data_IF_018362641941
#
_entry.id   IF_018362641941
#
_cell.length_a   1.000
_cell.length_b   1.000
_cell.length_c   1.000
_cell.angle_alpha   90.00
_cell.angle_beta   90.00
_cell.angle_gamma   90.00
#
_symmetry.space_group_name_H-M   'P 1'
#
loop_
_entity.id
_entity.type
_entity.pdbx_description
1 polymer ?
#
# COMPACT_ATOMS: atom_id res chain seq x y z
N UNK A 1 0.90 -3.56 -4.51
CA UNK A 1 0.09 -4.79 -4.38
C UNK A 1 -0.52 -4.45 -2.72
N UNK A 2 -1.75 -5.16 -2.58
CA UNK A 2 -2.98 -4.77 -1.74
C UNK A 2 -3.19 -6.53 -1.58
N UNK A 3 -3.05 -7.02 0.00
CA UNK A 3 -3.77 -7.88 0.61
C UNK A 3 -4.86 -7.98 0.97
N UNK A 4 -5.78 -8.46 1.23
CA UNK A 4 -7.63 -8.50 1.72
C UNK A 4 -7.41 -9.67 2.26
N UNK A 5 -8.26 -9.92 3.37
CA UNK A 5 -9.03 -10.72 3.80
C UNK A 5 -10.31 -10.87 3.17
N UNK A 6 -11.12 -12.49 3.26
CA UNK A 6 -12.68 -12.21 3.33
C UNK A 6 -13.06 -12.62 4.57
N UNK A 7 -14.20 -11.63 4.63
CA UNK A 7 -14.68 -11.90 6.21
C UNK A 7 -16.47 -12.11 5.68
N UNK A 8 -16.87 -11.74 4.51
CA UNK A 8 -18.27 -12.64 4.24
C UNK A 8 -18.02 -13.05 2.91
N UNK A 9 -18.76 -13.71 2.04
CA UNK A 9 -19.00 -13.91 0.93
C UNK A 9 -20.43 -13.31 0.05
N UNK A 10 -21.19 -13.47 1.12
CA UNK A 10 -22.68 -12.27 1.14
C UNK A 10 -23.18 -11.70 1.63
N UNK A 11 -23.04 -10.65 1.43
CA UNK A 11 -22.93 -10.07 0.97
C UNK A 11 -21.43 -9.75 0.84
N UNK A 12 -20.33 -9.65 -0.18
CA UNK A 12 -18.82 -10.10 -0.31
C UNK A 12 -18.07 -8.82 0.74
N UNK A 13 -17.57 -9.02 1.32
CA UNK A 13 -16.55 -8.22 2.65
C UNK A 13 -15.32 -8.73 3.39
N UNK A 14 -14.66 -7.50 2.54
CA UNK A 14 -12.87 -7.60 2.63
C UNK A 14 -12.89 -6.65 3.52
N UNK A 15 -11.31 -6.52 4.07
CA UNK A 15 -10.37 -6.45 4.75
C UNK A 15 -9.34 -6.07 4.60
N UNK A 16 -8.36 -4.87 4.70
CA UNK A 16 -6.56 -4.88 4.23
C UNK A 16 -6.17 -6.07 5.47
N UNK A 17 -5.08 -6.75 5.07
CA UNK A 17 -4.58 -7.44 5.81
C UNK A 17 -3.27 -7.08 6.20
N UNK A 18 -2.81 -6.28 5.33
CA UNK A 18 -1.71 -5.50 5.97
C UNK A 18 -1.32 -4.42 4.53
N UNK A 19 -0.47 -3.22 5.65
CA UNK A 19 -0.14 -2.07 4.86
C UNK A 19 0.01 -2.27 3.48
N UNK A 20 -0.47 -1.97 2.02
CA UNK A 20 0.18 -2.44 0.59
C UNK A 20 1.32 -1.75 0.60
N UNK A 21 2.04 -2.43 -0.39
CA UNK A 21 3.21 -2.37 -0.82
C UNK A 21 3.85 -2.24 -2.47
N UNK A 22 4.45 -1.39 -2.70
CA UNK A 22 5.02 -0.76 -4.14
C UNK A 22 6.10 -0.67 -4.25
N UNK A 23 6.71 -0.44 -5.74
CA UNK A 23 7.63 -0.24 -6.56
C UNK A 23 7.59 0.02 -7.30
N UNK A 24 9.05 0.20 -8.32
CA UNK A 24 9.07 1.12 -9.33
C UNK A 24 9.19 -0.41 -10.16
N UNK A 25 8.18 -0.85 -10.81
CA UNK A 25 7.90 -2.37 -11.33
C UNK A 25 7.18 -2.94 -12.53
N UNK A 26 6.71 -1.73 -12.97
CA UNK A 26 5.21 -2.42 -13.47
C UNK A 26 5.88 -1.99 -15.18
N UNK A 27 4.47 -2.59 -15.87
CA UNK A 27 5.18 -2.72 -17.36
C UNK A 27 5.95 -1.48 -18.24
N UNK A 28 5.85 -0.45 -17.57
CA UNK A 28 6.20 0.82 -18.18
C UNK A 28 7.93 0.15 -17.72
N UNK A 29 8.56 -0.48 -16.89
CA UNK A 29 9.89 -0.33 -16.95
C UNK A 29 10.32 -0.99 -18.19
N UNK A 30 9.34 -1.71 -18.21
CA UNK A 30 9.44 -3.16 -19.93
C UNK A 30 9.87 -2.33 -20.94
N UNK A 31 9.63 -1.00 -20.95
CA UNK A 31 9.53 -0.22 -22.39
C UNK A 31 10.85 0.53 -21.92
N UNK A 32 11.35 1.14 -20.83
CA UNK A 32 12.56 1.57 -20.46
C UNK A 32 13.88 0.62 -20.89
N UNK A 33 13.43 -0.74 -20.47
CA UNK A 33 14.73 -1.73 -20.67
C UNK A 33 14.56 -1.91 -22.32
N UNK A 34 13.36 -2.20 -22.80
CA UNK A 34 13.73 -2.15 -24.87
C UNK A 34 14.02 -1.11 -24.78
N UNK A 35 13.73 0.01 -24.97
CA UNK A 35 13.99 1.42 -25.28
C UNK A 35 15.88 1.02 -25.03
N UNK A 36 16.35 0.74 -23.69
CA UNK A 36 17.90 0.57 -23.67
C UNK A 36 18.59 -0.41 -24.29
N UNK A 37 17.29 -1.76 -25.12
CA UNK A 37 17.99 -2.46 -25.45
C UNK A 37 18.05 -1.93 -27.13
N UNK A 38 17.51 -1.34 -27.71
CA UNK A 38 17.45 -1.05 -28.93
C UNK A 38 18.52 -0.30 -29.25
N UNK A 39 18.81 1.00 -28.16
CA UNK A 39 19.65 1.59 -27.85
C UNK A 39 20.97 1.41 -27.91
N UNK A 40 21.53 0.26 -27.02
CA UNK A 40 22.97 -0.84 -27.57
C UNK A 40 22.86 -0.88 -28.48
N UNK A 41 21.85 -1.92 -29.48
CA UNK A 41 21.95 -2.67 -30.44
C UNK A 41 22.66 -1.01 -31.57
N UNK A 42 21.69 -0.58 -31.85
CA UNK A 42 22.33 0.35 -32.94
C UNK A 42 23.06 1.28 -32.44
N UNK A 43 23.53 1.68 -31.39
CA UNK A 43 24.38 2.53 -30.67
C UNK A 43 23.90 3.74 -30.64
N UNK A 44 24.64 4.27 -29.26
CA UNK A 44 23.86 5.59 -28.83
C UNK A 44 23.72 6.77 -29.70
N UNK A 45 24.35 6.87 -30.41
CA UNK A 45 24.51 8.32 -31.45
C UNK A 45 23.51 7.78 -32.91
N UNK A 46 23.25 6.96 -33.36
CA UNK A 46 22.40 6.27 -34.25
C UNK A 46 21.20 6.30 -33.07
N UNK A 47 20.86 5.76 -32.30
CA UNK A 47 19.71 5.42 -31.55
C UNK A 47 18.99 7.11 -31.30
N UNK A 48 19.78 8.56 -30.94
CA UNK A 48 19.52 9.16 -30.68
C UNK A 48 19.05 10.42 -31.80
N UNK A 49 19.79 10.42 -33.04
CA UNK A 49 19.27 10.26 -34.14
C UNK A 49 18.54 10.15 -35.29
N UNK A 50 18.29 8.84 -34.76
CA UNK A 50 16.95 8.25 -35.09
C UNK A 50 15.34 8.47 -34.24
N UNK A 51 15.84 8.92 -33.21
CA UNK A 51 14.52 9.33 -32.50
C UNK A 51 14.33 11.01 -32.64
N UNK A 52 15.43 11.74 -33.14
CA UNK A 52 15.38 12.80 -33.58
C UNK A 52 14.68 13.46 -35.12
N UNK A 53 15.19 12.68 -36.01
CA UNK A 53 14.98 12.37 -37.40
C UNK A 53 13.85 11.81 -37.74
N UNK A 54 13.26 10.54 -37.30
CA UNK A 54 12.85 9.67 -37.76
C UNK A 54 11.56 9.02 -36.18
N UNK A 55 11.23 9.96 -35.65
CA UNK A 55 10.18 9.72 -34.36
C UNK A 55 9.22 9.09 -34.77
N UNK A 56 8.75 8.50 -35.98
CA UNK A 56 7.57 8.40 -35.96
C UNK A 56 8.22 6.18 -36.68
N UNK A 57 9.48 6.12 -36.89
CA UNK A 57 9.45 4.54 -36.65
C UNK A 57 10.04 4.21 -35.02
N UNK A 58 10.52 5.19 -34.24
CA UNK A 58 10.61 4.86 -32.57
C UNK A 58 9.35 4.41 -32.37
N UNK A 59 8.39 5.46 -32.65
CA UNK A 59 7.15 5.33 -31.93
C UNK A 59 6.33 3.74 -32.41
N UNK A 60 6.55 3.51 -33.89
CA UNK A 60 6.24 1.86 -34.62
C UNK A 60 6.65 0.74 -33.45
N UNK A 61 7.89 1.09 -33.68
CA UNK A 61 8.30 -0.35 -32.75
C UNK A 61 8.16 -0.71 -31.00
N UNK A 62 7.98 0.84 -30.60
CA UNK A 62 7.94 0.91 -29.28
C UNK A 62 6.27 0.73 -29.15
N UNK A 63 5.34 1.17 -30.04
CA UNK A 63 3.89 0.88 -29.93
C UNK A 63 3.75 -0.59 -30.15
N UNK A 64 4.58 -1.44 -31.03
CA UNK A 64 4.37 -2.79 -31.38
C UNK A 64 4.76 -3.63 -29.97
N UNK A 65 6.04 -3.06 -29.07
CA UNK A 65 6.61 -3.59 -28.18
C UNK A 65 5.34 -3.71 -26.98
N UNK A 66 4.78 -2.52 -27.15
CA UNK A 66 3.93 -2.11 -26.18
C UNK A 66 2.19 -2.97 -25.89
N UNK A 67 1.84 -2.89 -27.30
CA UNK A 67 0.50 -3.45 -27.67
C UNK A 67 0.58 -4.94 -27.89
N UNK A 68 1.78 -5.36 -28.51
CA UNK A 68 1.76 -6.75 -28.69
C UNK A 68 2.61 -7.95 -27.66
N UNK A 69 3.83 -7.35 -27.96
CA UNK A 69 4.92 -8.03 -27.44
C UNK A 69 5.21 -8.34 -25.46
N UNK A 70 4.87 -7.01 -24.83
CA UNK A 70 4.41 -7.35 -23.84
C UNK A 70 3.64 -8.44 -23.32
N UNK A 71 2.63 -8.60 -24.35
CA UNK A 71 1.08 -9.31 -23.84
C UNK A 71 0.92 -10.30 -24.21
N UNK A 72 1.17 -10.99 -25.21
CA UNK A 72 1.66 -11.90 -25.86
C UNK A 72 3.09 -12.97 -25.90
N UNK A 73 3.74 -12.23 -24.97
CA UNK A 73 5.74 -12.95 -25.15
C UNK A 73 5.51 -13.91 -24.25
N UNK A 74 5.54 -15.42 -25.29
CA UNK A 74 6.32 -16.36 -24.42
C UNK A 74 7.23 -17.14 -25.02
N UNK A 75 8.24 -17.69 -23.88
CA UNK A 75 9.90 -18.15 -24.69
C UNK A 75 9.36 -19.28 -24.91
N UNK A 76 7.69 -20.12 -24.94
CA UNK A 76 8.15 -21.69 -24.70
C UNK A 76 7.26 -21.38 -26.62
N UNK A 77 6.51 -20.56 -26.91
CA UNK A 77 6.03 -20.64 -27.97
C UNK A 77 6.82 -19.45 -29.17
N UNK A 78 7.67 -18.33 -28.96
CA UNK A 78 8.08 -17.61 -29.76
C UNK A 78 9.86 -17.74 -29.98
N UNK A 79 10.28 -17.86 -31.31
CA UNK A 79 11.48 -18.47 -31.43
C UNK A 79 12.45 -16.88 -31.48
N UNK A 80 11.50 -16.06 -32.36
CA UNK A 80 11.90 -14.90 -32.80
C UNK A 80 11.05 -14.15 -33.12
N UNK A 81 10.82 -12.50 -32.95
CA UNK A 81 10.26 -11.40 -32.78
C UNK A 81 10.68 -10.23 -33.80
N UNK A 82 9.75 -9.59 -34.62
CA UNK A 82 9.88 -8.97 -35.00
C UNK A 82 9.83 -7.71 -35.30
N UNK A 83 10.26 -6.71 -34.82
CA UNK A 83 9.60 -5.37 -34.04
C UNK A 83 9.78 -4.32 -35.02
N UNK A 84 8.78 -3.80 -35.79
CA UNK A 84 9.21 -2.80 -37.38
C UNK A 84 9.39 -1.61 -36.79
N UNK A 85 10.60 -1.43 -37.41
CA UNK A 85 11.73 -0.05 -37.48
C UNK A 85 11.63 0.38 -38.80
N UNK A 86 10.43 0.73 -39.64
CA UNK A 86 10.44 1.23 -41.34
C UNK A 86 11.79 2.49 -41.04
N UNK A 87 12.33 2.13 -42.24
CA UNK A 87 13.23 3.25 -43.19
C UNK A 87 14.87 3.11 -42.33
N UNK A 88 15.33 2.25 -41.54
CA UNK A 88 16.28 2.21 -41.17
C UNK A 88 16.61 1.02 -42.30
N UNK A 89 18.27 0.99 -42.36
CA UNK A 89 19.10 0.63 -43.20
C UNK A 89 18.98 -0.51 -42.67
N UNK A 90 19.59 -1.77 -43.65
CA UNK A 90 19.59 -3.19 -42.97
C UNK A 90 20.74 -3.16 -41.92
N UNK A 91 21.11 -4.25 -41.32
CA UNK A 91 22.61 -4.21 -40.35
C UNK A 91 22.04 -5.53 -40.02
N UNK A 92 22.61 -6.17 -40.59
CA UNK A 92 23.72 -7.51 -39.51
C UNK A 92 23.56 -7.53 -38.23
N UNK A 93 24.95 -6.57 -37.96
CA UNK A 93 25.39 -6.71 -36.76
C UNK A 93 24.20 -6.29 -35.39
N UNK A 94 23.67 -5.12 -36.09
CA UNK A 94 22.26 -4.40 -34.94
C UNK A 94 21.13 -5.42 -35.20
N UNK A 95 20.80 -6.65 -36.28
CA UNK A 95 19.89 -7.45 -36.47
C UNK A 95 18.45 -6.88 -36.70
N UNK A 96 19.21 -5.57 -37.51
CA UNK A 96 18.17 -4.99 -38.66
C UNK A 96 18.32 -5.72 -40.28
N UNK A 97 16.67 -6.46 -40.68
CA UNK A 97 16.52 -6.71 -41.59
C UNK A 97 15.31 -6.12 -42.19
N UNK A 98 15.04 -5.83 -43.34
CA UNK A 98 13.99 -5.35 -44.26
C UNK A 98 13.49 -4.25 -43.40
N UNK A 99 13.60 -3.55 -42.81
CA UNK A 99 13.10 -2.58 -41.65
C UNK A 99 12.33 -3.55 -40.36
N UNK A 100 13.01 -4.19 -39.83
CA UNK A 100 12.70 -4.66 -38.82
C UNK A 100 13.88 -5.32 -37.96
N UNK A 101 13.56 -4.83 -36.86
CA UNK A 101 14.47 -5.38 -35.86
C UNK A 101 14.21 -6.80 -35.65
N UNK A 102 15.16 -7.65 -35.09
CA UNK A 102 14.87 -9.55 -35.04
C UNK A 102 15.15 -9.43 -33.19
N UNK A 103 14.28 -9.72 -32.93
CA UNK A 103 14.53 -10.41 -31.69
C UNK A 103 14.49 -11.57 -31.30
N UNK A 104 15.30 -12.31 -30.66
CA UNK A 104 15.04 -13.88 -30.38
C UNK A 104 14.50 -13.69 -28.90
N UNK A 105 13.96 -14.62 -28.50
CA UNK A 105 13.18 -15.36 -27.31
C UNK A 105 14.61 -14.66 -25.92
N UNK A 106 15.53 -15.12 -26.12
CA UNK A 106 16.35 -14.70 -24.95
C UNK A 106 16.80 -13.63 -24.76
N UNK A 107 16.32 -12.78 -25.87
CA UNK A 107 16.69 -11.05 -25.47
C UNK A 107 15.58 -10.01 -24.86
N UNK A 108 14.25 -11.09 -25.57
CA UNK A 108 13.17 -10.39 -25.17
C UNK A 108 13.30 -11.28 -23.68
N UNK A 109 13.39 -12.04 -23.31
CA UNK A 109 13.23 -12.46 -21.59
C UNK A 109 14.50 -11.39 -21.13
N UNK A 110 15.09 -11.03 -21.28
CA UNK A 110 16.46 -10.36 -20.59
C UNK A 110 16.00 -9.15 -20.65
N UNK A 111 14.80 -8.75 -21.16
CA UNK A 111 13.95 -7.54 -21.05
C UNK A 111 12.86 -7.59 -19.82
N UNK A 112 12.29 -8.66 -19.72
CA UNK A 112 11.78 -9.45 -18.34
C UNK A 112 12.03 -9.04 -17.02
N UNK A 113 12.81 -10.24 -17.20
CA UNK A 113 13.77 -11.03 -15.98
C UNK A 113 13.76 -10.05 -15.05
N UNK A 114 14.29 -8.90 -15.59
CA UNK A 114 14.45 -8.27 -14.34
C UNK A 114 13.42 -7.20 -13.48
N UNK A 115 12.08 -7.01 -14.40
CA UNK A 115 11.05 -6.45 -13.72
C UNK A 115 10.44 -7.49 -13.07
N UNK A 116 10.07 -8.78 -13.73
CA UNK A 116 9.84 -10.38 -13.82
C UNK A 116 9.67 -10.09 -11.63
N UNK A 117 11.40 -10.21 -12.23
CA UNK A 117 12.10 -10.71 -10.20
C UNK A 117 11.68 -9.74 -9.63
N UNK A 118 11.83 -8.11 -9.56
CA UNK A 118 11.24 -7.00 -8.96
C UNK A 118 9.90 -7.35 -8.48
N UNK A 119 8.76 -7.46 -9.19
CA UNK A 119 7.46 -8.12 -8.78
C UNK A 119 7.24 -9.73 -7.96
N UNK A 120 8.19 -10.63 -8.15
CA UNK A 120 8.06 -11.17 -7.61
C UNK A 120 8.61 -11.03 -5.94
N UNK A 121 9.61 -10.16 -5.69
CA UNK A 121 9.91 -9.54 -4.80
C UNK A 121 9.19 -9.26 -3.75
N UNK A 122 8.48 -8.00 -4.33
CA UNK A 122 7.35 -7.77 -3.63
C UNK A 122 6.46 -8.33 -3.52
N UNK A 123 6.06 -9.50 -4.40
CA UNK A 123 4.86 -10.29 -3.70
C UNK A 123 5.12 -10.79 -2.73
N UNK A 124 6.45 -11.36 -2.38
CA UNK A 124 7.41 -12.14 -1.93
C UNK A 124 7.01 -11.66 -0.10
N UNK A 125 7.81 -10.53 -0.32
CA UNK A 125 7.95 -9.13 0.85
C UNK A 125 6.30 -8.95 1.34
N UNK A 126 5.39 -9.47 0.64
CA UNK A 126 3.88 -9.74 1.07
C UNK A 126 3.49 -10.58 2.09
N UNK A 127 4.24 -11.87 1.56
CA UNK A 127 3.81 -12.97 1.58
C UNK A 127 3.89 -13.27 3.03
N UNK A 128 5.41 -12.98 3.20
CA UNK A 128 6.28 -12.82 4.92
C UNK A 128 5.41 -12.08 5.90
N UNK A 129 5.78 -10.97 5.35
CA UNK A 129 4.64 -10.11 6.11
C UNK A 129 3.88 -10.45 7.41
N UNK A 130 2.58 -11.06 6.45
CA UNK A 130 1.20 -11.90 6.14
C UNK A 130 1.74 -12.97 7.11
N UNK A 131 2.65 -14.13 6.97
CA UNK A 131 2.90 -14.98 7.57
C UNK A 131 3.80 -14.50 9.28
N UNK A 132 4.50 -13.57 9.24
CA UNK A 132 4.78 -13.29 10.26
C UNK A 132 3.93 -12.66 11.48
N UNK A 133 3.05 -12.12 10.54
CA UNK A 133 1.36 -11.92 11.53
C UNK A 133 0.54 -12.99 11.81
N UNK A 134 0.75 -14.38 11.74
CA UNK A 134 0.40 -15.52 11.30
C UNK A 134 -0.88 -15.18 10.76
N UNK A 135 -0.85 -15.10 9.78
CA UNK A 135 -1.51 -14.97 8.29
C UNK A 135 -1.55 -16.12 7.53
N UNK A 136 -2.16 -16.76 6.65
CA UNK A 136 -2.51 -17.26 5.50
C UNK A 136 -2.46 -16.81 4.13
N UNK A 137 -1.68 -16.88 3.02
CA UNK A 137 -2.19 -16.48 2.14
C UNK A 137 -2.70 -17.68 0.66
N UNK A 138 -3.76 -17.31 0.85
CA UNK A 138 -4.36 -18.55 0.13
C UNK A 138 -4.17 -18.83 -1.61
N UNK A 139 -4.48 -16.96 -2.11
CA UNK A 139 -4.32 -16.93 -3.59
C UNK A 139 -3.98 -15.83 -4.00
N UNK A 140 -3.02 -15.58 -4.64
CA UNK A 140 -2.51 -14.01 -5.80
C UNK A 140 -3.06 -14.15 -7.25
N UNK A 141 -3.78 -12.69 -6.97
CA UNK A 141 -4.86 -13.03 -8.35
C UNK A 141 -4.15 -11.94 -8.91
N UNK A 142 -3.69 -11.83 -10.31
CA UNK A 142 -3.05 -11.18 -11.10
C UNK A 142 -4.37 -9.82 -11.74
N UNK A 143 -4.06 -8.81 -11.43
CA UNK A 143 -4.95 -7.95 -12.56
C UNK A 143 -4.29 -6.62 -12.67
N UNK A 144 -4.82 -5.92 -13.76
CA UNK A 144 -4.11 -4.62 -14.43
C UNK A 144 -3.49 -5.20 -16.14
N UNK A 145 -2.85 -3.99 -17.02
CA UNK A 145 -2.53 -4.38 -18.23
C UNK A 145 -1.20 -5.72 -18.24
N UNK A 146 -0.16 -5.67 -17.01
CA UNK A 146 0.94 -6.42 -17.04
C UNK A 146 0.55 -7.48 -16.76
N UNK A 147 -0.68 -7.63 -15.75
CA UNK A 147 -1.42 -8.96 -15.35
C UNK A 147 -1.69 -10.12 -16.09
N UNK A 148 -1.93 -9.54 -17.45
CA UNK A 148 -2.10 -10.50 -18.73
C UNK A 148 -1.00 -11.37 -19.22
N UNK A 149 0.57 -10.65 -18.94
CA UNK A 149 1.05 -11.32 -19.92
C UNK A 149 1.40 -12.77 -19.43
N UNK A 150 1.52 -13.96 -20.36
CA UNK A 150 1.59 -15.31 -19.72
C UNK A 150 2.83 -15.05 -19.04
N UNK A 151 3.98 -14.66 -19.58
CA UNK A 151 5.61 -14.74 -18.98
C UNK A 151 5.53 -14.46 -17.43
N UNK A 152 4.65 -13.37 -17.10
CA UNK A 152 4.39 -12.49 -15.71
C UNK A 152 3.64 -13.80 -15.00
N UNK A 153 2.70 -14.40 -15.56
CA UNK A 153 2.30 -15.57 -14.69
C UNK A 153 3.03 -17.14 -14.45
N UNK A 154 2.91 -17.43 -15.28
CA UNK A 154 4.15 -18.83 -15.16
C UNK A 154 5.29 -18.44 -14.49
N UNK A 155 6.06 -17.43 -14.40
CA UNK A 155 7.26 -16.81 -13.41
C UNK A 155 6.57 -17.13 -11.69
N UNK A 156 5.49 -16.24 -11.75
CA UNK A 156 4.65 -16.05 -10.22
C UNK A 156 4.24 -17.45 -9.89
N UNK A 157 3.55 -18.40 -11.21
CA UNK A 157 3.01 -19.47 -10.74
C UNK A 157 3.86 -20.63 -10.14
N UNK A 158 5.32 -20.76 -10.50
CA UNK A 158 6.91 -21.20 -10.76
C UNK A 158 7.02 -20.98 -8.98
N UNK A 159 7.15 -19.58 -8.77
CA UNK A 159 7.35 -19.42 -7.68
C UNK A 159 7.09 -19.32 -6.55
N UNK A 160 5.40 -19.43 -6.50
CA UNK A 160 4.38 -19.41 -5.20
C UNK A 160 3.84 -20.66 -5.18
N UNK A 161 3.68 -21.35 -6.53
CA UNK A 161 2.97 -22.80 -6.48
C UNK A 161 3.72 -23.90 -6.19
N UNK A 162 5.08 -23.53 -6.05
CA UNK A 162 6.29 -24.69 -6.13
C UNK A 162 6.59 -25.04 -4.52
N UNK A 163 5.73 -25.73 -3.76
CA UNK A 163 5.82 -26.51 -2.59
C UNK A 163 6.24 -28.07 -3.38
N UNK A 164 7.49 -28.20 -3.51
CA UNK A 164 8.03 -29.61 -3.35
C UNK A 164 6.68 -30.44 -2.49
N UNK A 165 6.44 -31.43 -2.64
CA UNK A 165 6.32 -32.21 -1.38
C UNK A 165 7.59 -32.68 -0.98
N UNK A 166 7.20 -33.30 0.06
CA UNK A 166 8.16 -33.80 1.28
C UNK A 166 9.06 -35.21 0.21
N UNK A 167 9.93 -35.46 0.27
CA UNK A 167 10.54 -36.90 -0.07
C UNK A 167 9.54 -37.89 0.62
N UNK A 168 8.92 -39.13 -0.21
CA UNK A 168 8.50 -40.13 0.26
C UNK A 168 9.72 -40.85 1.78
N UNK A 169 8.98 -41.16 2.69
CA UNK A 169 10.09 -42.10 3.32
C UNK A 169 10.49 -42.82 2.88
N UNK A 170 12.05 -43.19 3.56
CA UNK A 170 12.65 -44.35 2.55
C UNK A 170 11.52 -45.44 2.86
N UNK A 171 11.47 -46.43 2.42
CA UNK A 171 11.11 -47.91 2.56
C UNK A 171 11.58 -48.63 3.37
N UNK A 172 11.28 -49.31 4.55
CA UNK A 172 11.36 -49.74 6.01
C UNK A 172 12.32 -50.40 5.41
N UNK A 173 13.77 -51.11 6.48
CA UNK A 173 14.48 -51.82 6.00
C UNK A 173 13.80 -53.37 5.55
N UNK A 174 13.92 -54.08 4.46
CA UNK A 174 13.64 -54.98 4.37
C UNK A 174 14.01 -56.15 5.43
N UNK A 175 13.10 -56.47 6.09
CA UNK A 175 13.38 -57.45 7.18
C UNK A 175 13.41 -59.08 6.96
N UNK A 176 14.34 -59.63 7.04
CA UNK A 176 14.97 -61.37 6.63
C UNK A 176 13.70 -61.89 7.45
N UNK A 177 12.53 -61.62 7.68
CA UNK A 177 11.63 -63.05 8.43
C UNK A 177 10.29 -63.12 7.79
N UNK A 178 10.15 -63.96 7.10
CA UNK A 178 8.71 -64.54 6.99
C UNK A 178 7.47 -64.13 8.45
N UNK A 179 6.91 -63.29 8.18
CA UNK A 179 5.53 -62.80 8.86
C UNK A 179 4.38 -64.17 8.26
N UNK A 180 3.96 -65.14 9.41
CA UNK A 180 3.02 -65.68 8.91
C UNK A 180 1.24 -65.02 9.55
N UNK A 181 0.27 -64.59 8.43
CA UNK A 181 -0.39 -63.73 8.55
C UNK A 181 -1.76 -63.94 9.71
N UNK A 182 -0.96 -64.32 10.73
CA UNK A 182 -1.96 -65.03 12.46
C UNK A 182 -1.49 -63.99 13.58
N UNK A 183 -0.52 -62.93 13.41
CA UNK A 183 -0.26 -62.08 14.58
C UNK A 183 -0.53 -60.53 14.15
N UNK A 184 -1.64 -60.38 13.64
CA UNK A 184 -1.70 -58.77 12.99
C UNK A 184 -2.51 -58.13 14.23
N UNK A 185 -2.89 -58.92 15.36
CA UNK A 185 -3.87 -58.02 16.26
C UNK A 185 -3.46 -58.47 17.73
N UNK A 186 -2.43 -57.71 17.87
CA UNK A 186 -1.84 -57.31 19.35
C UNK A 186 -1.46 -56.31 19.06
N UNK A 187 -1.24 -55.00 19.77
CA UNK A 187 -1.13 -53.61 20.40
C UNK A 187 -1.78 -52.61 20.17
N UNK A 188 -2.70 -52.42 21.12
CA UNK A 188 -3.41 -51.38 21.28
C UNK A 188 -2.47 -50.34 22.14
N UNK A 189 -2.60 -49.52 22.49
CA UNK A 189 -2.07 -48.42 23.69
C UNK A 189 -0.69 -48.09 23.89
N UNK A 190 0.40 -47.26 24.39
CA UNK A 190 0.68 -46.69 24.84
C UNK A 190 1.24 -44.88 24.84
N UNK A 191 0.08 -44.30 25.52
CA UNK A 191 0.74 -43.33 26.41
C UNK A 191 1.04 -41.89 25.35
N UNK A 192 1.15 -40.98 26.38
CA UNK A 192 0.87 -39.42 26.14
C UNK A 192 2.29 -38.40 26.75
N UNK A 193 2.39 -37.10 25.72
CA UNK A 193 2.85 -36.16 26.45
C UNK A 193 4.55 -36.16 26.25
N UNK A 194 5.05 -35.23 25.04
CA UNK A 194 5.82 -34.18 25.95
C UNK A 194 5.54 -33.10 24.75
N UNK A 195 5.70 -31.25 25.53
CA UNK A 195 6.22 -30.44 24.58
C UNK A 195 6.15 -29.66 23.60
N UNK A 196 5.98 -28.91 23.23
CA UNK A 196 5.58 -27.98 22.34
C UNK A 196 7.30 -27.57 21.25
N UNK A 197 7.50 -27.77 19.93
CA UNK A 197 8.19 -27.13 19.85
C UNK A 197 7.32 -26.68 18.25
N UNK A 198 6.98 -25.47 17.93
CA UNK A 198 6.33 -24.98 16.69
C UNK A 198 7.33 -25.51 15.61
N UNK A 199 6.22 -26.60 15.04
CA UNK A 199 6.40 -27.14 13.84
C UNK A 199 6.55 -25.94 12.70
N UNK A 200 8.00 -26.07 12.25
CA UNK A 200 8.23 -25.06 11.02
C UNK A 200 6.91 -24.75 10.01
N UNK A 201 6.66 -23.49 9.94
CA UNK A 201 5.66 -22.97 9.42
C UNK A 201 5.81 -24.06 7.67
N UNK A 202 4.51 -24.66 7.66
CA UNK A 202 4.38 -25.01 6.55
C UNK A 202 4.11 -24.50 4.99
N UNK A 203 5.20 -24.53 4.50
CA UNK A 203 5.37 -23.63 3.00
C UNK A 203 4.09 -23.76 2.01
N UNK A 204 2.70 -23.68 2.75
CA UNK A 204 1.64 -24.10 1.62
C UNK A 204 1.41 -23.28 0.52
N UNK A 205 1.50 -24.38 -0.66
CA UNK A 205 1.68 -23.82 -1.92
C UNK A 205 0.54 -22.62 -2.70
N UNK A 206 0.98 -21.27 -2.74
CA UNK A 206 -0.16 -20.25 -3.10
C UNK A 206 -0.47 -20.37 -4.37
N UNK A 207 -1.77 -20.49 -4.74
CA UNK A 207 -2.63 -20.83 -5.98
C UNK A 207 -2.64 -19.01 -6.80
N UNK A 208 -2.26 -19.26 -7.66
CA UNK A 208 -1.94 -18.00 -8.34
C UNK A 208 -3.20 -17.68 -9.51
N UNK A 209 -3.51 -17.09 -10.08
CA UNK A 209 -4.91 -16.49 -10.73
C UNK A 209 -4.75 -15.57 -11.71
N UNK A 210 -4.94 -15.91 -12.89
CA UNK A 210 -5.21 -14.84 -13.87
C UNK A 210 -5.94 -15.03 -14.76
N UNK A 211 -7.31 -13.87 -14.20
CA UNK A 211 -8.59 -13.53 -14.73
C UNK A 211 -8.60 -13.21 -16.18
N UNK A 212 -9.04 -13.60 -17.26
CA UNK A 212 -9.30 -13.63 -18.52
C UNK A 212 -9.33 -11.87 -19.11
N UNK A 213 -10.37 -11.28 -17.46
CA UNK A 213 -10.32 -10.15 -17.85
C UNK A 213 -9.90 -8.94 -16.80
N UNK A 214 -8.18 -9.62 -16.56
CA UNK A 214 -7.34 -8.71 -15.49
C UNK A 214 -7.56 -7.24 -16.22
N UNK A 215 -7.13 -7.03 -17.04
CA UNK A 215 -7.34 -5.34 -17.49
C UNK A 215 -7.89 -4.48 -17.07
N UNK A 216 -9.56 -5.31 -16.83
CA UNK A 216 -10.51 -4.30 -16.94
C UNK A 216 -11.30 -5.02 -15.30
N UNK A 217 -10.17 -5.61 -15.03
CA UNK A 217 -10.79 -5.99 -13.48
C UNK A 217 -10.86 -5.10 -12.40
N UNK A 218 -10.09 -3.72 -12.76
CA UNK A 218 -9.97 -2.85 -11.52
C UNK A 218 -11.33 -1.80 -12.00
N UNK A 219 -11.40 -1.32 -13.18
CA UNK A 219 -12.74 -0.75 -13.65
C UNK A 219 -14.21 -2.02 -12.95
N UNK A 220 -14.20 -3.10 -13.39
CA UNK A 220 -15.39 -3.69 -13.05
C UNK A 220 -15.45 -3.43 -11.35
N UNK A 221 -14.49 -3.86 -10.78
CA UNK A 221 -14.51 -3.82 -9.39
C UNK A 221 -15.25 -2.09 -8.79
N UNK A 222 -14.74 -0.87 -9.25
CA UNK A 222 -14.60 -0.13 -9.23
C UNK A 222 -16.51 0.23 -9.21
N UNK A 223 -16.56 -0.06 -10.48
CA UNK A 223 -18.22 -0.15 -10.83
C UNK A 223 -19.43 -1.00 -10.03
N UNK A 224 -18.62 -1.83 -9.36
CA UNK A 224 -19.53 -3.28 -8.24
C UNK A 224 -19.43 -2.37 -7.24
N UNK A 225 -18.36 -1.76 -6.69
CA UNK A 225 -18.46 -0.70 -5.50
C UNK A 225 -19.34 0.51 -5.70
N UNK A 226 -19.65 1.06 -6.94
CA UNK A 226 -20.54 1.97 -7.13
C UNK A 226 -22.14 1.74 -7.06
N UNK A 227 -22.37 0.31 -7.41
CA UNK A 227 -23.75 -0.28 -7.21
C UNK A 227 -23.92 -0.96 -6.27
N UNK A 228 -23.31 -1.49 -5.78
CA UNK A 228 -23.27 -2.34 -4.28
C UNK A 228 -23.31 -1.36 -3.17
N UNK A 229 -22.40 -0.37 -3.17
CA UNK A 229 -21.75 0.08 -1.93
C UNK A 229 -20.50 -0.26 -1.33
N UNK A 230 -19.53 0.20 0.04
CA UNK A 230 -18.36 -0.20 0.46
C UNK A 230 -18.36 -1.78 0.14
N UNK A 231 -17.32 -2.32 -0.35
CA UNK A 231 -17.07 -3.77 0.00
C UNK A 231 -15.90 -4.14 1.35
N UNK A 232 -14.92 -2.85 1.24
CA UNK A 232 -13.84 -2.98 1.78
C UNK A 232 -14.13 -2.54 3.49
N UNK A 233 -14.48 -3.16 4.43
CA UNK A 233 -14.75 -2.90 5.68
C UNK A 233 -14.04 -2.18 6.41
N UNK A 234 -12.82 -2.28 6.15
CA UNK A 234 -11.33 -1.79 7.06
C UNK A 234 -9.89 -1.73 6.22
N UNK A 235 -9.37 -0.45 6.22
CA UNK A 235 -8.20 -0.60 5.74
C UNK A 235 -7.12 -0.08 6.97
N UNK A 236 -5.98 -0.53 6.13
CA UNK A 236 -4.88 -0.35 7.10
C UNK A 236 -4.07 1.56 7.30
N UNK A 237 -3.70 2.31 8.10
CA UNK A 237 -3.22 3.61 7.92
C UNK A 237 -1.89 3.30 7.43
N UNK A 238 -1.38 3.61 6.23
CA UNK A 238 0.15 3.91 5.83
C UNK A 238 0.93 4.81 6.79
N UNK A 239 0.68 5.94 7.52
CA UNK A 239 1.49 6.57 8.27
C UNK A 239 0.24 7.03 9.27
N UNK A 240 1.93 7.37 10.34
CA UNK A 240 1.18 7.89 11.82
C UNK A 240 0.40 8.93 10.77
N UNK A 241 -0.90 9.78 11.85
CA UNK A 241 -1.83 10.82 11.85
C UNK A 241 -1.98 11.22 12.52
N UNK A 242 -1.65 12.95 13.18
CA UNK A 242 -1.61 14.51 14.39
C UNK A 242 -1.80 15.10 13.74
N UNK A 243 -2.34 15.58 15.16
CA UNK A 243 -2.54 17.08 15.11
C UNK A 243 -1.04 17.71 16.56
N UNK A 244 -0.82 19.01 16.04
CA UNK A 244 0.09 19.83 17.11
C UNK A 244 -0.75 20.26 17.95
N UNK A 245 -0.35 20.21 19.56
CA UNK A 245 -0.97 20.95 20.48
C UNK A 245 0.11 21.60 21.47
N UNK A 246 -0.67 22.45 22.21
CA UNK A 246 -0.30 22.91 23.21
C UNK A 246 -0.29 22.18 24.43
N UNK A 247 0.47 22.20 25.72
CA UNK A 247 0.32 21.54 27.05
C UNK A 247 1.31 22.65 27.86
N UNK A 248 0.55 22.02 28.85
CA UNK A 248 1.13 22.47 30.96
C UNK A 248 3.04 22.27 30.24
N UNK A 249 3.70 23.38 30.86
CA UNK A 249 5.25 22.48 30.96
C UNK A 249 5.54 21.96 31.98
N UNK A 250 6.47 21.10 31.69
CA UNK A 250 6.94 19.70 32.95
C UNK A 250 8.34 19.74 32.97
N UNK A 251 8.47 20.24 33.95
CA UNK A 251 10.28 20.00 34.41
C UNK A 251 10.89 18.78 33.75
N UNK A 252 10.52 17.73 34.13
CA UNK A 252 11.19 16.31 33.95
C UNK A 252 10.91 15.96 32.44
N UNK A 253 9.94 16.42 31.40
CA UNK A 253 9.42 16.16 29.81
C UNK A 253 10.25 16.61 29.25
N UNK A 254 10.32 18.29 29.43
CA UNK A 254 10.41 19.50 28.14
C UNK A 254 11.83 20.25 28.89
N UNK A 255 12.37 21.07 27.62
CA UNK A 255 13.69 21.65 27.91
C UNK A 255 13.23 23.20 28.52
N UNK A 256 14.01 23.58 29.11
CA UNK A 256 13.34 25.01 29.66
C UNK A 256 13.25 26.27 28.63
N UNK A 257 14.04 25.18 27.71
CA UNK A 257 14.21 26.67 26.40
C UNK A 257 12.50 26.69 25.41
N UNK A 258 11.84 25.71 25.63
CA UNK A 258 10.71 25.51 25.35
C UNK A 258 9.36 26.06 25.62
N UNK A 259 9.60 26.44 26.93
CA UNK A 259 8.56 26.76 27.60
C UNK A 259 8.16 28.69 27.39
N UNK A 260 6.98 28.84 27.13
CA UNK A 260 6.03 29.86 26.79
C UNK A 260 5.71 30.40 27.76
N UNK A 261 5.20 31.77 28.73
CA UNK A 261 3.55 31.78 29.69
C UNK A 261 2.59 32.54 28.77
N UNK A 262 1.84 31.74 29.02
CA UNK A 262 0.45 32.11 29.09
C UNK A 262 -0.36 32.30 29.31
N UNK A 263 -0.87 33.92 28.67
CA UNK A 263 -1.21 34.91 29.56
C UNK A 263 -2.66 34.41 29.97
N UNK A 264 -3.36 33.47 29.28
CA UNK A 264 -5.16 33.13 29.61
C UNK A 264 -5.01 32.28 31.01
N UNK A 265 -3.80 31.13 30.70
CA UNK A 265 -3.89 30.22 31.52
C UNK A 265 -2.90 30.37 32.54
N UNK A 266 -2.13 31.46 32.71
CA UNK A 266 -1.28 31.89 33.53
C UNK A 266 -0.58 31.11 34.31
N UNK A 267 -0.26 30.46 33.25
CA UNK A 267 1.37 29.30 33.60
C UNK A 267 2.01 29.10 32.66
N UNK A 268 3.49 28.04 32.95
CA UNK A 268 3.92 27.92 31.82
C UNK A 268 3.07 26.97 30.95
N UNK A 269 3.72 26.94 29.93
CA UNK A 269 3.50 26.06 28.75
C UNK A 269 4.63 25.70 27.50
N UNK A 270 4.02 24.50 27.05
CA UNK A 270 4.98 24.45 25.53
C UNK A 270 3.97 24.10 24.38
N UNK A 271 4.46 24.54 23.57
CA UNK A 271 3.98 23.97 21.89
C UNK A 271 4.54 23.16 21.16
N UNK A 272 4.28 23.16 19.91
CA UNK A 272 4.40 22.15 18.93
C UNK A 272 4.67 20.38 19.52
N UNK A 273 3.54 19.90 20.12
CA UNK A 273 3.81 18.75 21.03
C UNK A 273 3.07 17.65 19.57
N UNK A 274 3.03 16.67 19.51
CA UNK A 274 2.51 16.24 18.81
C UNK A 274 1.61 14.83 19.67
N UNK A 275 0.01 15.07 18.76
CA UNK A 275 -0.58 14.08 19.63
C UNK A 275 -0.75 13.09 18.37
N UNK A 276 -0.40 11.44 18.16
CA UNK A 276 -0.70 11.17 16.84
C UNK A 276 -2.15 10.15 17.49
N UNK A 277 -3.39 10.53 16.37
CA UNK A 277 -4.73 10.38 16.62
C UNK A 277 -5.15 8.79 16.15
N UNK A 278 -3.60 8.14 15.20
CA UNK A 278 -4.00 7.48 14.23
C UNK A 278 -2.25 7.00 14.25
N UNK A 279 -2.08 5.48 14.59
CA UNK A 279 -0.63 4.86 14.24
C UNK A 279 -0.92 4.52 12.88
N UNK A 280 0.65 4.61 12.39
CA UNK A 280 1.08 3.69 11.27
C UNK A 280 0.68 1.83 11.24
N UNK A 281 -0.49 1.89 10.27
CA UNK A 281 -0.87 0.10 10.22
C UNK A 281 -2.18 0.06 11.13
N UNK A 282 -2.72 0.95 11.65
CA UNK A 282 -4.00 0.26 12.92
C UNK A 282 -5.30 0.40 11.16
N UNK A 283 -6.45 -0.18 11.67
CA UNK A 283 -7.71 -0.36 11.27
C UNK A 283 -8.52 1.00 11.23
N UNK A 284 -8.59 1.19 10.14
CA UNK A 284 -9.32 2.62 9.62
C UNK A 284 -10.74 1.75 9.01
N UNK A 285 -11.98 2.41 9.94
CA UNK A 285 -13.25 1.81 9.43
C UNK A 285 -13.96 2.47 8.99
N UNK A 286 -14.88 3.15 8.36
CA UNK A 286 -15.72 4.21 7.83
C UNK A 286 -16.93 4.30 9.12
N UNK A 287 -17.24 3.41 9.85
CA UNK A 287 -18.04 3.24 10.92
C UNK A 287 -17.87 3.72 12.38
N UNK A 288 -16.30 3.38 12.22
CA UNK A 288 -15.56 4.22 13.68
C UNK A 288 -14.94 5.14 13.31
N UNK A 289 -15.46 6.39 13.65
CA UNK A 289 -14.95 7.75 13.24
C UNK A 289 -13.81 7.96 14.74
N UNK A 290 -12.90 8.81 14.04
CA UNK A 290 -11.75 8.79 14.98
C UNK A 290 -11.70 10.08 15.56
N UNK A 291 -11.74 10.60 17.04
CA UNK A 291 -12.36 11.52 17.69
C UNK A 291 -11.05 12.40 17.90
N UNK A 292 -10.82 14.10 17.25
CA UNK A 292 -9.35 14.68 17.77
C UNK A 292 -10.13 15.65 18.81
N UNK A 293 -10.02 15.73 19.87
CA UNK A 293 -10.29 16.30 20.63
C UNK A 293 -9.47 18.02 20.55
N UNK A 294 -10.09 19.05 20.81
CA UNK A 294 -9.44 20.57 20.79
C UNK A 294 -10.18 21.43 21.71
N UNK A 295 -9.63 22.35 22.61
CA UNK A 295 -9.70 23.54 23.05
C UNK A 295 -8.88 24.56 22.39
N UNK A 296 -10.05 25.49 22.44
CA UNK A 296 -9.88 27.15 22.18
C UNK A 296 -10.18 27.86 23.02
N UNK A 297 -9.39 28.93 23.09
CA UNK A 297 -9.73 29.95 24.19
C UNK A 297 -10.16 31.40 23.15
N UNK A 298 -10.86 32.11 23.30
CA UNK A 298 -11.76 33.42 22.86
C UNK A 298 -11.89 34.31 23.44
N UNK A 299 -11.02 35.54 22.96
CA UNK A 299 -11.22 36.96 23.46
C UNK A 299 -12.39 37.94 22.78
N UNK A 300 -13.00 38.35 23.97
CA UNK A 300 -14.05 39.56 22.95
C UNK A 300 -13.61 40.04 21.94
N UNK A 301 -14.39 39.84 20.92
CA UNK A 301 -14.40 39.69 19.63
C UNK A 301 -13.65 38.87 18.43
N UNK A 302 -12.64 38.40 19.02
CA UNK A 302 -11.64 37.19 18.18
C UNK A 302 -12.55 36.31 17.13
N UNK A 303 -12.35 35.99 16.12
CA UNK A 303 -13.03 34.91 14.82
C UNK A 303 -13.38 33.71 16.36
N UNK A 304 -14.53 33.13 15.40
CA UNK A 304 -14.40 31.70 15.53
C UNK A 304 -14.54 30.43 15.06
N UNK A 305 -13.89 31.27 13.83
CA UNK A 305 -13.17 30.15 12.95
C UNK A 305 -11.94 29.64 12.79
N UNK A 306 -11.35 28.93 13.22
CA UNK A 306 -10.38 27.77 13.81
C UNK A 306 -9.68 27.08 12.75
N UNK A 307 -8.37 27.05 12.79
CA UNK A 307 -7.60 26.00 11.86
C UNK A 307 -6.33 25.27 12.22
N UNK A 308 -6.90 23.86 12.36
CA UNK A 308 -5.84 23.00 12.68
C UNK A 308 -5.12 22.00 11.89
N UNK A 309 -3.97 22.01 11.32
CA UNK A 309 -3.30 21.30 10.48
C UNK A 309 -3.04 19.62 10.93
N UNK A 310 -3.63 18.72 9.64
CA UNK A 310 -3.52 17.05 9.95
C UNK A 310 -1.88 16.82 9.51
N UNK A 311 -1.37 16.09 10.21
CA UNK A 311 0.25 16.15 10.19
C UNK A 311 0.60 14.81 9.87
N UNK A 312 0.90 14.18 8.97
CA UNK A 312 1.45 12.42 8.33
C UNK A 312 3.11 12.56 9.06
N UNK A 313 3.11 11.47 9.38
CA UNK A 313 4.79 10.35 10.01
C UNK A 313 4.91 9.38 9.03
N UNK A 314 6.03 8.83 8.11
CA UNK A 314 6.08 7.52 7.90
C UNK A 314 7.36 6.96 8.91
N UNK A 315 7.36 7.06 9.59
CA UNK A 315 8.29 6.72 10.55
C UNK A 315 7.58 5.77 11.59
N UNK A 316 9.10 4.58 11.54
CA UNK A 316 8.04 3.63 12.63
C UNK A 316 7.64 4.01 14.01
N UNK A 317 9.14 4.86 14.29
CA UNK A 317 8.47 5.56 15.71
C UNK A 317 8.13 7.28 15.22
N UNK A 318 6.99 7.59 15.77
CA UNK A 318 6.80 8.73 15.24
C UNK A 318 7.11 10.07 16.57
N UNK A 319 7.47 11.21 15.91
CA UNK A 319 8.48 11.85 17.07
C UNK A 319 7.10 12.86 17.93
N UNK A 320 7.99 12.85 19.25
CA UNK A 320 6.56 13.54 20.29
C UNK A 320 6.41 14.76 20.16
N UNK A 321 7.42 15.36 19.04
CA UNK A 321 7.43 17.19 18.99
C UNK A 321 7.18 17.41 17.66
N UNK A 322 6.31 18.50 16.56
CA UNK A 322 6.60 18.88 15.82
C UNK A 322 7.85 19.30 15.08
N UNK A 323 8.23 18.72 13.77
CA UNK A 323 9.40 18.63 13.00
C UNK A 323 9.25 18.99 11.30
N UNK A 324 10.11 19.77 11.20
CA UNK A 324 9.84 20.22 9.62
C UNK A 324 9.83 19.05 8.59
N UNK A 325 10.31 17.80 8.89
CA UNK A 325 10.26 17.08 7.91
C UNK A 325 8.77 16.12 7.84
N UNK A 326 8.03 16.25 8.51
CA UNK A 326 6.82 15.73 8.63
C UNK A 326 5.65 16.59 8.05
N UNK A 327 5.05 15.54 6.92
CA UNK A 327 4.25 15.63 5.70
C UNK A 327 2.94 16.24 6.40
N UNK A 328 2.98 17.67 5.92
CA UNK A 328 1.61 18.37 5.63
C UNK A 328 0.50 18.20 5.05
N UNK A 329 -0.84 17.09 5.47
CA UNK A 329 -1.75 16.47 4.38
C UNK A 329 -2.61 17.52 4.24
N UNK A 330 -3.35 18.01 5.30
CA UNK A 330 -4.66 19.36 5.22
C UNK A 330 -4.86 20.32 6.08
N UNK A 331 -4.79 21.48 5.94
CA UNK A 331 -5.85 22.51 6.99
C UNK A 331 -7.17 21.63 7.06
N UNK A 332 -7.41 21.62 8.31
CA UNK A 332 -8.86 21.94 8.95
C UNK A 332 -9.25 23.19 8.97
N UNK A 333 -10.40 23.60 8.50
CA UNK A 333 -10.39 25.17 8.68
C UNK A 333 -11.94 24.75 9.57
N UNK A 334 -12.16 24.90 11.13
CA UNK A 334 -13.75 24.77 11.19
C UNK A 334 -13.99 25.92 11.65
N UNK A 335 -15.53 26.15 11.58
CA UNK A 335 -16.31 27.38 11.81
C UNK A 335 -17.06 26.94 13.57
N UNK A 336 -16.70 27.47 14.26
CA UNK A 336 -17.30 27.48 15.44
C UNK A 336 -18.89 28.76 15.64
N UNK A 337 -18.78 29.23 14.97
CA UNK A 337 -20.22 30.46 14.90
C UNK A 337 -21.76 30.03 15.01
N UNK A 338 -21.49 28.74 14.81
CA UNK A 338 -23.36 27.95 14.59
C UNK A 338 -23.19 27.10 16.58
N UNK A 339 -21.86 27.18 17.37
CA UNK A 339 -22.41 26.52 18.44
C UNK A 339 -22.52 27.52 19.17
N UNK A 340 -24.01 27.47 20.25
CA UNK A 340 -24.54 27.89 21.15
C UNK A 340 -23.34 28.49 22.08
N UNK A 341 -23.42 30.13 22.42
CA UNK A 341 -22.67 30.80 23.30
C UNK A 341 -23.10 30.07 24.41
N UNK A 342 -23.91 29.64 25.39
CA UNK A 342 -24.16 28.61 26.35
C UNK A 342 -23.20 27.28 26.45
N UNK A 343 -22.53 27.14 25.90
CA UNK A 343 -21.94 26.02 25.69
C UNK A 343 -20.19 26.40 25.91
N UNK A 344 -20.10 27.33 25.60
CA UNK A 344 -18.80 28.28 26.08
C UNK A 344 -18.80 28.80 27.64
N UNK A 345 -17.37 28.00 28.20
CA UNK A 345 -16.95 28.22 29.71
C UNK A 345 -16.29 29.74 29.82
N UNK A 346 -16.82 30.69 30.29
CA UNK A 346 -16.61 32.02 30.62
C UNK A 346 -15.07 32.30 31.47
N UNK A 347 -14.25 32.11 31.36
CA UNK A 347 -13.22 32.56 32.22
C UNK A 347 -12.39 33.99 32.80
N UNK A 348 -12.37 33.97 33.58
CA UNK A 348 -11.73 35.50 33.97
C UNK A 348 -10.26 35.54 34.54
N UNK A 349 -9.10 36.07 34.06
CA UNK A 349 -7.77 35.73 34.56
C UNK A 349 -7.31 36.54 36.01
N UNK A 350 -6.45 35.80 36.71
CA UNK A 350 -6.55 37.19 38.13
C UNK A 350 -6.06 38.77 37.46
N UNK A 351 -5.69 39.09 36.22
CA UNK A 351 -5.73 40.30 35.82
C UNK A 351 -7.09 41.24 35.14
N UNK A 352 -8.26 40.43 35.55
CA UNK A 352 -9.57 40.40 35.07
C UNK A 352 -9.69 40.45 33.35
N UNK A 353 -8.85 39.96 32.97
CA UNK A 353 -9.32 39.24 31.50
C UNK A 353 -10.20 38.76 31.34
N UNK A 354 -11.39 38.67 31.17
CA UNK A 354 -12.18 37.83 30.34
C UNK A 354 -11.93 37.16 29.03
N UNK A 355 -12.37 35.50 29.29
CA UNK A 355 -12.23 34.87 27.54
C UNK A 355 -13.09 33.88 27.82
N UNK A 356 -13.71 33.26 26.69
CA UNK A 356 -14.37 32.28 26.21
C UNK A 356 -13.27 31.16 26.33
N UNK A 357 -13.67 30.03 26.87
CA UNK A 357 -13.13 28.52 26.31
C UNK A 357 -14.23 27.71 26.00
N UNK A 358 -14.01 26.42 24.76
CA UNK A 358 -14.80 25.73 24.27
C UNK A 358 -14.01 24.65 24.24
N UNK A 359 -14.39 23.24 24.32
CA UNK A 359 -13.71 21.88 24.48
C UNK A 359 -15.08 21.46 23.24
N UNK A 360 -14.10 21.24 22.12
CA UNK A 360 -14.94 20.31 21.30
C UNK A 360 -14.51 19.24 20.33
N UNK A 361 -14.60 18.50 19.95
CA UNK A 361 -14.43 16.88 19.06
C UNK A 361 -14.34 16.87 17.88
N UNK A 362 -13.53 17.17 16.88
CA UNK A 362 -13.64 16.99 15.56
C UNK A 362 -13.92 15.34 14.72
N UNK A 363 -14.80 14.61 14.44
CA UNK A 363 -14.78 13.35 14.03
C UNK A 363 -14.12 13.73 12.88
N UNK A 364 -13.23 12.46 12.77
CA UNK A 364 -12.40 11.94 11.31
C UNK A 364 -13.62 10.61 10.99
N UNK A 365 -14.21 11.05 9.71
CA UNK A 365 -14.67 9.34 9.08
C UNK A 365 -13.30 9.47 7.71
N UNK A 366 -13.36 8.67 7.91
CA UNK A 366 -12.63 7.77 6.43
C UNK A 366 -13.22 6.82 5.63
N UNK A 367 -13.59 7.47 4.62
CA UNK A 367 -14.56 6.71 3.45
C UNK A 367 -13.55 6.86 1.98
N UNK A 368 -13.85 5.77 1.64
CA UNK A 368 -13.55 5.39 -0.15
C UNK A 368 -13.16 6.75 -0.88
N UNK A 369 -13.82 7.95 -0.69
CA UNK A 369 -13.60 9.08 -1.30
C UNK A 369 -13.04 9.92 -1.29
N UNK A 370 -12.30 10.03 0.56
CA UNK A 370 -11.42 10.93 1.15
C UNK A 370 -11.57 11.29 2.61
N UNK A 371 -11.48 11.60 2.97
CA UNK A 371 -11.31 12.10 4.28
C UNK A 371 -12.62 13.01 4.63
N UNK A 372 -13.55 12.88 5.37
CA UNK A 372 -14.67 13.67 6.05
C UNK A 372 -14.51 14.36 7.82
N UNK A 373 -14.66 15.19 7.83
CA UNK A 373 -14.55 15.46 9.16
C UNK A 373 -15.71 16.35 9.85
N UNK A 374 -16.40 15.79 11.03
CA UNK A 374 -17.75 16.29 11.54
C UNK A 374 -17.46 17.24 12.66
N UNK A 375 -17.78 18.42 13.62
CA UNK A 375 -17.73 19.17 14.13
C UNK A 375 -18.74 18.36 15.71
N UNK A 376 -18.11 18.14 16.75
CA UNK A 376 -18.78 18.02 17.57
C UNK A 376 -18.64 18.78 19.27
N UNK A 377 -19.86 19.12 20.19
CA UNK A 377 -20.01 19.45 21.19
C UNK A 377 -21.13 18.82 21.81
N UNK A 378 -20.31 18.59 23.11
CA UNK A 378 -21.19 17.56 24.26
C UNK A 378 -21.96 16.56 23.25
N UNK A 379 -21.12 16.17 22.59
CA UNK A 379 -21.78 14.94 21.76
C UNK A 379 -22.64 15.21 20.91
N UNK A 380 -22.82 16.35 20.80
CA UNK A 380 -23.69 16.71 19.76
C UNK A 380 -23.27 17.47 18.23
N UNK A 381 -23.89 17.15 17.23
CA UNK A 381 -23.42 17.39 15.88
C UNK A 381 -23.61 19.35 15.35
N UNK A 382 -22.71 19.98 15.32
CA UNK A 382 -22.77 21.69 14.53
C UNK A 382 -22.78 21.84 13.48
N UNK A 383 -21.50 20.84 12.84
CA UNK A 383 -21.20 21.30 10.96
C UNK A 383 -20.17 20.14 10.33
N UNK A 384 -20.00 20.81 9.17
CA UNK A 384 -18.73 19.75 8.81
C UNK A 384 -17.65 20.47 8.64
N UNK A 385 -16.42 20.48 8.92
CA UNK A 385 -14.94 20.70 8.90
C UNK A 385 -14.60 20.85 7.66
N UNK A 386 -14.00 22.26 6.93
CA UNK A 386 -13.77 22.37 5.60
C UNK A 386 -12.50 21.54 5.99
N UNK A 387 -11.56 20.61 4.95
CA UNK A 387 -10.13 20.22 4.53
C UNK A 387 -9.84 20.32 3.50
N UNK A 388 -8.88 21.22 3.36
CA UNK A 388 -8.20 22.00 2.48
C UNK A 388 -6.38 21.06 2.47
N UNK A 389 -6.70 20.40 1.21
CA UNK A 389 -5.54 19.68 1.13
C UNK A 389 -4.73 20.23 0.06
N UNK A 390 -3.37 20.12 0.23
CA UNK A 390 -2.77 21.06 -0.86
C UNK A 390 -1.91 20.02 -2.19
N UNK A 391 -2.60 20.45 -3.15
CA UNK A 391 -2.39 19.89 -4.31
C UNK A 391 -0.56 20.09 -4.51
N UNK A 392 -0.50 18.74 -4.32
CA UNK A 392 1.14 17.85 -4.47
C UNK A 392 1.55 18.46 -5.46
#
# INVERSE_FOLDING_TARGET
LIAYKIKSLHPLRVEESAVGTGGLCGSAFLNYRFEEHVRNRLGHARFDEMKALKAKTWQMGLKYFEEFVKRNFDEEEHQEIHVPFPGLPDDETAGLDSGFLIMTAPQIRDIFVPVVQEVCDLVQGQVDRLRSQGGTVSGIILVGGFGQSEHLYRRLKAHFSSAAPPPPPPPPPYSERPLREADADADADADAGAGGIAAPHNNESIEVMQPVHAWTAVVRGAVLRGLEGSMVVSRRSRMHYGTSYATVYDEGKHALGERYWSPLWERWMVSNRMQWHIAKGDALSPLEPIAFHYTRNFRPGQSLIVTDDLLACEADGPPKAFTRDLTHVCTLTTDLSAVPGGLFTRLTTTRGVEFRNLDFTLEMIVDSAGLGFELKVDGERYGRVEAEFRQG
#
